data_IF_398307506768
#
_entry.id   IF_398307506768
#
_cell.length_a   1.000
_cell.length_b   1.000
_cell.length_c   1.000
_cell.angle_alpha   90.00
_cell.angle_beta   90.00
_cell.angle_gamma   90.00
#
_symmetry.space_group_name_H-M   'P 1'
#
loop_
_entity.id
_entity.type
_entity.pdbx_description
1 polymer ?
#
# COMPACT_ATOMS: atom_id res chain seq x y z
N UNK A 1 -3.19 -6.90 -14.80
CA UNK A 1 -1.70 -6.34 -13.99
C UNK A 1 -1.29 -7.94 -13.91
N UNK A 2 0.01 -8.28 -13.26
CA UNK A 2 0.66 -9.47 -13.21
C UNK A 2 0.68 -9.29 -11.57
N UNK A 3 -0.32 -10.33 -11.06
CA UNK A 3 -0.56 -9.96 -9.64
C UNK A 3 0.81 -11.01 -9.04
N UNK A 4 1.62 -10.11 -8.67
CA UNK A 4 3.11 -10.58 -7.56
C UNK A 4 2.45 -11.82 -6.43
N UNK A 5 2.64 -13.04 -6.53
CA UNK A 5 1.93 -13.61 -5.44
C UNK A 5 2.76 -13.60 -4.12
N UNK A 6 2.40 -13.38 -3.21
CA UNK A 6 2.96 -12.70 -2.07
C UNK A 6 3.66 -13.79 -1.65
N UNK A 7 3.47 -15.07 -1.64
CA UNK A 7 4.98 -16.03 -1.03
C UNK A 7 5.95 -15.76 -2.20
N UNK A 8 5.62 -15.60 -3.18
CA UNK A 8 7.06 -15.04 -3.93
C UNK A 8 7.73 -14.03 -4.03
N UNK A 9 6.82 -12.99 -3.25
CA UNK A 9 7.53 -11.61 -2.47
C UNK A 9 8.54 -11.86 -1.60
N UNK A 10 7.96 -12.43 -0.67
CA UNK A 10 8.40 -13.04 0.57
C UNK A 10 9.52 -13.68 0.42
N UNK A 11 9.46 -14.87 -0.55
CA UNK A 11 10.84 -16.12 -0.67
C UNK A 11 11.94 -15.35 -1.25
N UNK A 12 11.24 -14.29 -2.53
CA UNK A 12 12.45 -13.59 -2.71
C UNK A 12 13.66 -12.53 -1.98
N UNK A 13 12.74 -12.08 -1.24
CA UNK A 13 13.32 -11.28 0.09
C UNK A 13 13.89 -11.80 1.26
N UNK A 14 13.60 -13.27 1.21
CA UNK A 14 14.04 -13.92 2.50
C UNK A 14 15.47 -14.77 1.42
N UNK A 15 15.55 -14.87 0.49
CA UNK A 15 16.75 -15.38 -0.25
C UNK A 15 17.39 -14.41 -0.64
N UNK A 16 17.08 -12.78 -0.77
CA UNK A 16 18.31 -12.01 -0.87
C UNK A 16 19.08 -11.68 0.88
N UNK A 17 18.23 -11.76 1.67
CA UNK A 17 18.30 -11.59 3.25
C UNK A 17 19.21 -12.58 3.71
N UNK A 18 19.21 -14.22 2.99
CA UNK A 18 20.47 -15.25 3.14
C UNK A 18 21.44 -15.56 2.30
N UNK A 19 21.63 -14.60 1.14
CA UNK A 19 22.62 -14.38 0.42
C UNK A 19 23.53 -13.51 1.08
N UNK A 20 22.96 -12.33 1.35
CA UNK A 20 24.00 -11.42 2.06
C UNK A 20 24.70 -12.09 3.13
N UNK A 21 23.53 -12.50 4.15
CA UNK A 21 23.70 -13.31 5.40
C UNK A 21 25.25 -14.27 5.12
N UNK A 22 25.25 -14.97 4.11
CA UNK A 22 26.44 -15.98 3.10
C UNK A 22 27.47 -15.11 3.09
N UNK A 23 27.47 -14.11 2.44
CA UNK A 23 28.85 -12.98 1.89
C UNK A 23 29.43 -12.59 2.99
N UNK A 24 28.31 -12.15 4.24
CA UNK A 24 28.52 -11.57 5.45
C UNK A 24 29.78 -12.64 6.34
N UNK A 25 29.23 -13.65 6.61
CA UNK A 25 29.79 -15.04 6.86
C UNK A 25 31.11 -15.36 6.19
N UNK A 26 30.88 -15.00 4.92
CA UNK A 26 32.44 -15.62 4.51
C UNK A 26 33.52 -14.62 4.16
N UNK A 27 33.07 -13.31 4.78
CA UNK A 27 34.12 -12.11 5.23
C UNK A 27 34.37 -12.08 6.57
N UNK A 28 33.92 -13.50 7.32
CA UNK A 28 34.17 -13.38 9.18
C UNK A 28 33.34 -12.88 9.95
N UNK A 29 32.14 -11.71 9.38
CA UNK A 29 31.32 -10.71 10.06
C UNK A 29 30.30 -11.95 10.92
N UNK A 30 29.65 -11.63 11.63
CA UNK A 30 29.43 -12.39 12.81
C UNK A 30 27.20 -12.14 11.62
N UNK A 31 27.03 -13.43 11.93
CA UNK A 31 25.28 -13.51 11.10
C UNK A 31 24.51 -12.49 11.75
N UNK A 32 23.86 -12.25 10.62
CA UNK A 32 22.46 -11.50 10.81
C UNK A 32 21.57 -12.11 11.50
N UNK A 33 21.12 -11.42 12.65
CA UNK A 33 19.68 -11.99 13.74
C UNK A 33 18.24 -11.64 12.77
N UNK A 34 18.00 -12.79 11.97
CA UNK A 34 17.25 -12.15 11.31
C UNK A 34 16.06 -13.57 11.26
N UNK A 35 15.32 -14.00 11.83
CA UNK A 35 14.14 -14.68 12.02
C UNK A 35 13.28 -14.45 11.26
N UNK A 36 12.74 -15.61 10.57
CA UNK A 36 11.63 -15.90 9.50
C UNK A 36 10.23 -15.38 10.08
N UNK A 37 10.01 -15.13 11.17
CA UNK A 37 9.30 -14.49 11.92
C UNK A 37 9.63 -12.84 11.41
N UNK A 38 10.22 -12.29 11.76
CA UNK A 38 10.79 -11.15 11.47
C UNK A 38 10.38 -11.05 9.94
N UNK A 39 10.77 -11.30 8.83
CA UNK A 39 10.47 -10.83 7.39
C UNK A 39 9.58 -10.95 7.58
N UNK A 40 7.87 -11.67 7.95
CA UNK A 40 6.75 -12.00 7.64
C UNK A 40 6.34 -11.10 8.73
N UNK A 41 6.43 -10.51 9.40
CA UNK A 41 6.08 -9.47 10.03
C UNK A 41 6.13 -7.62 9.52
N UNK A 42 7.62 -8.01 8.63
CA UNK A 42 7.68 -7.09 7.63
C UNK A 42 6.80 -6.66 6.90
N UNK A 43 7.03 -7.81 5.96
CA UNK A 43 5.88 -7.99 4.70
C UNK A 43 4.25 -7.28 5.16
N UNK A 44 3.97 -8.27 6.48
CA UNK A 44 2.49 -7.83 6.93
C UNK A 44 2.36 -6.68 7.03
N UNK A 45 3.22 -6.11 7.99
CA UNK A 45 3.24 -4.29 7.70
C UNK A 45 3.61 -3.78 7.20
N UNK A 46 4.02 -3.78 5.76
CA UNK A 46 4.24 -3.23 4.08
C UNK A 46 2.95 -3.30 3.83
N UNK A 47 2.16 -4.38 3.84
CA UNK A 47 0.96 -4.82 2.78
C UNK A 47 0.13 -4.21 4.25
N UNK A 48 0.38 -4.32 5.19
CA UNK A 48 -1.04 -3.11 5.98
C UNK A 48 -0.86 -2.17 5.90
N UNK A 49 -0.09 -1.34 6.25
CA UNK A 49 0.36 -0.09 5.78
C UNK A 49 -0.01 0.60 3.98
N UNK A 50 0.35 0.02 3.25
CA UNK A 50 -0.03 0.46 1.86
C UNK A 50 -1.28 -0.16 1.71
N UNK A 51 -2.06 -0.72 2.28
CA UNK A 51 -3.15 -1.01 2.13
C UNK A 51 -3.71 0.39 2.84
N UNK A 52 -4.04 0.29 4.19
CA UNK A 52 -4.49 1.86 4.92
C UNK A 52 -4.18 2.69 4.10
N UNK A 53 -3.08 3.25 3.78
CA UNK A 53 -2.59 4.87 3.09
C UNK A 53 -3.76 4.23 1.84
N UNK A 54 -3.77 3.45 0.99
CA UNK A 54 -4.32 3.42 -0.29
C UNK A 54 -6.57 3.31 0.18
N UNK A 55 -6.27 2.72 1.38
CA UNK A 55 -8.09 2.88 1.16
C UNK A 55 -8.41 4.26 2.40
N UNK A 56 -7.39 5.21 2.76
CA UNK A 56 -7.89 6.39 3.28
C UNK A 56 -7.89 7.16 1.97
N UNK A 57 -6.71 7.28 0.75
CA UNK A 57 -6.82 7.84 -0.14
C UNK A 57 -7.68 7.91 -1.24
N UNK A 58 -8.41 6.78 -1.63
CA UNK A 58 -9.42 5.84 -1.95
C UNK A 58 -11.00 6.48 -1.52
N UNK A 59 -11.12 6.84 -0.44
CA UNK A 59 -12.42 6.78 0.48
C UNK A 59 -12.25 8.75 0.66
N UNK A 60 -10.65 9.41 0.72
CA UNK A 60 -11.55 10.78 0.47
C UNK A 60 -11.11 11.41 -0.83
N UNK A 61 -10.42 10.54 -1.89
CA UNK A 61 -11.29 10.82 -3.36
C UNK A 61 -12.73 10.82 -3.82
N UNK A 62 -12.99 9.40 -3.14
CA UNK A 62 -14.40 9.36 -3.86
C UNK A 62 -15.77 10.56 -2.84
N UNK A 63 -15.18 10.44 -1.45
CA UNK A 63 -16.56 11.66 -0.98
C UNK A 63 -15.44 12.83 -1.50
N UNK A 64 -14.76 13.36 -1.85
CA UNK A 64 -14.36 14.63 -2.09
C UNK A 64 -15.22 14.64 -3.69
N UNK A 65 -15.27 14.09 -4.66
CA UNK A 65 -15.91 13.80 -5.79
C UNK A 65 -17.37 13.84 -5.70
N UNK A 66 -17.58 13.14 -4.59
CA UNK A 66 -19.49 12.86 -4.47
C UNK A 66 -19.90 14.11 -3.25
N UNK A 67 -19.46 14.94 -2.31
CA UNK A 67 -19.80 16.08 -1.88
C UNK A 67 -20.00 17.33 -2.19
N UNK A 68 -19.44 17.74 -3.70
CA UNK A 68 -19.50 19.19 -4.12
C UNK A 68 -19.00 19.70 -3.43
N UNK A 69 -17.72 19.68 -2.43
CA UNK A 69 -16.78 20.49 -1.75
C UNK A 69 -16.34 21.94 -2.10
N UNK A 70 -15.92 21.85 -3.55
CA UNK A 70 -15.64 22.73 -3.91
C UNK A 70 -16.27 23.95 -4.66
N UNK A 71 -15.91 24.87 -4.64
CA UNK A 71 -16.36 26.22 -5.63
C UNK A 71 -16.67 25.52 -7.46
N UNK A 72 -16.19 24.44 -7.65
CA UNK A 72 -16.81 24.63 -8.97
C UNK A 72 -18.03 22.91 -8.66
N UNK A 73 -17.67 22.13 -7.63
CA UNK A 73 -18.88 21.48 -7.17
C UNK A 73 -19.82 22.25 -6.79
N UNK A 74 -19.78 23.52 -6.37
CA UNK A 74 -21.24 24.60 -6.07
C UNK A 74 -21.91 24.43 -7.01
N UNK A 75 -21.29 24.86 -7.90
CA UNK A 75 -21.95 25.29 -9.22
C UNK A 75 -22.69 23.68 -9.99
N UNK A 76 -21.98 22.73 -9.60
CA UNK A 76 -22.30 21.69 -10.08
C UNK A 76 -24.01 21.65 -9.75
N UNK A 77 -23.94 21.50 -8.68
CA UNK A 77 -24.91 20.94 -7.83
C UNK A 77 -26.55 22.06 -7.94
N UNK A 78 -25.75 23.52 -8.24
CA UNK A 78 -26.70 24.56 -8.34
C UNK A 78 -27.47 24.43 -10.06
N UNK A 79 -26.74 24.02 -10.71
CA UNK A 79 -27.27 23.45 -12.22
C UNK A 79 -28.11 21.93 -12.31
N UNK A 80 -27.45 21.16 -11.29
CA UNK A 80 -28.50 20.20 -11.50
C UNK A 80 -29.85 20.69 -10.55
N UNK A 81 -29.87 21.13 -9.41
CA UNK A 81 -31.57 21.32 -9.26
C UNK A 81 -31.72 22.44 -9.85
N UNK A 82 -31.38 23.54 -10.58
CA UNK A 82 -32.26 23.82 -11.86
C UNK A 82 -33.12 22.98 -12.76
N UNK A 83 -32.16 21.68 -13.27
CA UNK A 83 -32.69 20.64 -13.85
C UNK A 83 -33.19 19.79 -13.35
N UNK A 84 -34.00 19.80 -12.30
CA UNK A 84 -34.23 18.72 -10.79
C UNK A 84 -33.74 17.56 -11.55
N UNK A 85 -32.32 17.07 -11.56
CA UNK A 85 -31.52 16.45 -11.87
C UNK A 85 -30.63 15.92 -9.93
N UNK A 86 -31.26 16.52 -9.34
CA UNK A 86 -30.59 16.22 -7.82
C UNK A 86 -31.08 15.18 -7.43
N UNK A 87 -30.39 13.59 -6.78
CA UNK A 87 -31.44 13.20 -6.05
C UNK A 87 -32.40 13.19 -5.57
#
# INVERSE_FOLDING_TARGET
>A
MKNFDKGTVVRTVLLLIALINQTMLMFGKSPLDITDVQVNQLADAVYTAGSLIFTIGTTLAAWFKNNYVTTKGHKQKAVLKNHNLTK
#
